data_IF_829304121150
#
_entry.id   IF_829304121150
#
_cell.length_a   1.000
_cell.length_b   1.000
_cell.length_c   1.000
_cell.angle_alpha   90.00
_cell.angle_beta   90.00
_cell.angle_gamma   90.00
#
_symmetry.space_group_name_H-M   'P 1'
#
loop_
_entity.id
_entity.type
_entity.pdbx_description
1 polymer ?
#
# COMPACT_ATOMS: atom_id res chain seq x y z
N UNK A 1 6.80 -21.35 -1.25
CA UNK A 1 6.93 -20.16 -1.02
C UNK A 1 6.22 -19.61 -0.93
N UNK A 2 5.89 -18.31 0.40
CA UNK A 2 5.24 -17.16 0.83
C UNK A 2 5.30 -15.83 0.45
N UNK A 3 4.45 -15.58 -0.87
CA UNK A 3 4.18 -14.38 -1.68
C UNK A 3 4.59 -12.90 -0.96
N UNK A 4 5.42 -12.19 -1.44
CA UNK A 4 5.37 -10.92 -1.28
C UNK A 4 4.89 -10.25 0.03
N UNK A 5 3.54 -10.64 -0.05
CA UNK A 5 2.44 -9.88 1.38
C UNK A 5 1.93 -10.55 2.38
N UNK A 6 2.36 -12.08 2.00
CA UNK A 6 2.04 -13.44 3.09
C UNK A 6 2.09 -12.71 4.60
N UNK A 7 2.76 -11.99 4.86
CA UNK A 7 3.43 -11.65 6.81
C UNK A 7 1.81 -10.85 6.90
N UNK A 8 0.94 -9.93 5.91
CA UNK A 8 -0.25 -9.40 6.42
C UNK A 8 -1.23 -10.73 7.05
N UNK A 9 -1.17 -11.79 6.89
CA UNK A 9 -1.90 -12.69 7.27
C UNK A 9 -1.86 -13.10 8.89
N UNK A 10 -0.92 -12.38 9.44
CA UNK A 10 -0.67 -12.80 10.80
C UNK A 10 -0.82 -11.66 12.09
N UNK A 11 -1.77 -10.49 11.39
CA UNK A 11 -1.96 -9.34 11.38
C UNK A 11 -3.55 -9.03 11.83
N UNK A 12 -3.95 -9.20 12.97
CA UNK A 12 -5.22 -8.76 12.95
C UNK A 12 -6.02 -7.60 12.21
N UNK A 13 -7.01 -7.51 11.45
CA UNK A 13 -8.22 -7.14 10.70
C UNK A 13 -6.88 -6.34 9.21
N UNK A 14 -6.03 -7.18 9.08
CA UNK A 14 -5.05 -7.53 7.57
C UNK A 14 -5.64 -7.78 6.26
N UNK A 15 -6.67 -9.19 6.58
CA UNK A 15 -6.65 -10.44 5.59
C UNK A 15 -7.57 -9.14 4.39
N UNK A 16 -7.96 -7.92 4.37
CA UNK A 16 -8.68 -7.73 2.85
C UNK A 16 -7.53 -6.77 1.96
N UNK A 17 -6.50 -6.13 3.26
CA UNK A 17 -5.21 -5.73 2.45
C UNK A 17 -4.22 -7.10 1.96
N UNK A 18 -4.03 -8.19 2.85
CA UNK A 18 -3.65 -9.14 2.27
C UNK A 18 -4.60 -9.77 0.92
N UNK A 19 -5.38 -9.68 0.72
CA UNK A 19 -5.91 -10.23 -0.49
C UNK A 19 -5.87 -9.30 -1.85
N UNK A 20 -5.96 -7.94 -1.56
CA UNK A 20 -5.82 -6.98 -2.08
C UNK A 20 -4.42 -7.19 -2.76
N UNK A 21 -3.47 -7.25 -2.01
CA UNK A 21 -2.22 -7.13 -1.97
C UNK A 21 -1.13 -8.53 -3.15
N UNK A 22 -1.94 -9.56 -2.96
CA UNK A 22 -2.07 -10.57 -3.67
C UNK A 22 -3.00 -10.74 -4.76
N UNK A 23 -3.74 -9.96 -5.26
CA UNK A 23 -4.12 -9.87 -6.40
C UNK A 23 -3.02 -8.81 -7.42
N UNK A 24 -3.01 -7.85 -6.72
CA UNK A 24 -1.90 -6.97 -7.31
C UNK A 24 -0.66 -7.63 -8.01
N UNK A 25 -0.24 -8.36 -6.87
CA UNK A 25 1.40 -9.42 -7.49
C UNK A 25 1.21 -10.07 -8.28
N UNK A 26 -0.50 -11.16 -8.57
CA UNK A 26 -1.18 -11.55 -9.03
C UNK A 26 -1.53 -10.75 -10.54
N UNK A 27 -1.47 -9.69 -10.97
CA UNK A 27 -1.94 -8.53 -11.97
C UNK A 27 -0.62 -8.72 -12.46
N UNK A 28 0.41 -7.93 -11.74
CA UNK A 28 1.44 -7.79 -12.27
C UNK A 28 2.32 -8.71 -13.32
N UNK A 29 2.26 -10.60 -12.45
CA UNK A 29 2.85 -11.18 -12.92
C UNK A 29 1.90 -11.96 -14.51
N UNK A 30 0.82 -11.51 -14.43
CA UNK A 30 0.50 -11.99 -15.76
C UNK A 30 0.56 -10.19 -16.77
N UNK A 31 1.28 -9.54 -16.67
CA UNK A 31 1.46 -8.47 -17.45
C UNK A 31 0.08 -7.46 -17.37
N UNK A 32 -1.13 -7.50 -16.40
CA UNK A 32 -1.88 -6.90 -16.03
C UNK A 32 -1.95 -5.18 -15.36
N UNK A 33 -0.58 -4.82 -15.64
CA UNK A 33 -0.05 -3.58 -15.41
C UNK A 33 -1.43 -2.25 -14.88
N UNK A 34 -2.26 -2.43 -15.85
CA UNK A 34 -3.16 -1.21 -15.19
C UNK A 34 -4.12 -1.68 -14.48
N UNK A 35 -4.28 -2.85 -14.72
CA UNK A 35 -5.16 -3.97 -13.27
C UNK A 35 -4.15 -3.52 -12.05
N UNK A 36 -3.05 -3.83 -11.87
CA UNK A 36 -1.94 -4.33 -10.46
C UNK A 36 -1.81 -2.57 -10.18
N UNK A 37 -2.15 -1.37 -10.90
CA UNK A 37 -1.49 0.10 -10.67
C UNK A 37 -3.47 0.18 -9.98
N UNK A 38 -4.44 -0.16 -10.25
CA UNK A 38 -5.74 0.24 -9.91
C UNK A 38 -6.10 -0.58 -8.26
N UNK A 39 -5.33 -1.64 -7.75
CA UNK A 39 -5.39 -2.30 -7.08
C UNK A 39 -4.48 -1.84 -5.87
N UNK A 40 -3.67 -0.89 -6.32
CA UNK A 40 -2.48 -0.79 -5.58
C UNK A 40 -2.95 0.89 -5.00
N UNK A 41 -3.56 1.60 -5.85
CA UNK A 41 -4.41 2.75 -5.70
C UNK A 41 -5.47 2.75 -4.74
N UNK A 42 -5.87 1.91 -4.73
CA UNK A 42 -7.60 0.98 -3.60
C UNK A 42 -6.42 0.28 -2.09
N UNK A 43 -5.46 -0.19 -2.19
CA UNK A 43 -4.80 -0.59 -1.21
C UNK A 43 -4.49 0.53 0.03
N UNK A 44 -3.64 1.49 -0.83
CA UNK A 44 -3.36 3.08 -0.55
C UNK A 44 -4.00 3.37 0.08
N UNK A 45 -5.62 3.76 -0.53
CA UNK A 45 -6.92 4.53 0.23
C UNK A 45 -7.46 3.71 1.14
N UNK A 46 -7.49 2.74 1.48
CA UNK A 46 -7.41 1.85 2.78
C UNK A 46 -6.41 2.13 4.11
N UNK A 47 -5.43 2.07 3.52
CA UNK A 47 -4.08 2.07 4.22
C UNK A 47 -4.64 3.48 4.86
N UNK A 48 -4.47 4.25 3.82
CA UNK A 48 -4.48 6.03 4.94
C UNK A 48 -6.42 6.28 5.57
N UNK A 49 -6.41 5.14 5.43
CA UNK A 49 -8.07 5.77 6.10
C UNK A 49 -8.00 4.69 7.68
N UNK A 50 -7.13 3.77 7.47
CA UNK A 50 -6.70 2.95 8.84
C UNK A 50 -5.88 3.98 9.53
N UNK A 51 -4.58 4.40 8.83
CA UNK A 51 -3.89 5.69 9.96
C UNK A 51 -5.00 6.41 10.50
N UNK A 52 -5.43 7.20 9.46
CA UNK A 52 -5.90 8.31 10.02
C UNK A 52 -7.51 8.01 10.80
N UNK A 53 -7.63 7.01 11.26
CA UNK A 53 -9.00 5.96 11.84
C UNK A 53 -7.96 6.30 13.47
N UNK A 54 -6.66 5.55 13.44
CA UNK A 54 -6.26 5.53 14.31
C UNK A 54 -5.58 6.64 14.55
N UNK A 55 -5.19 7.83 14.09
CA UNK A 55 -4.55 8.64 14.48
C UNK A 55 -5.49 9.96 15.20
N UNK A 56 -6.35 9.93 14.28
CA UNK A 56 -7.91 11.13 14.33
C UNK A 56 -9.19 9.79 15.10
N UNK A 57 -9.61 9.33 15.83
CA UNK A 57 -10.28 8.83 16.32
C UNK A 57 -11.78 9.11 15.95
N UNK A 58 -11.29 10.29 16.23
CA UNK A 58 -13.13 11.78 16.16
C UNK A 58 -12.91 12.68 14.87
N UNK A 59 -12.21 12.15 14.29
CA UNK A 59 -12.42 13.10 12.69
C UNK A 59 -13.53 12.18 12.39
N UNK A 60 -14.07 12.93 11.39
CA UNK A 60 -15.51 12.50 10.80
C UNK A 60 -15.16 11.08 10.30
N UNK A 61 -16.34 10.66 9.98
CA UNK A 61 -16.25 9.14 8.78
C UNK A 61 -16.26 9.06 7.67
N UNK A 62 -16.95 10.60 6.83
CA UNK A 62 -16.85 10.57 5.21
C UNK A 62 -15.78 11.29 4.88
N UNK A 63 -14.56 11.62 5.48
CA UNK A 63 -12.90 11.69 4.79
C UNK A 63 -13.35 10.65 3.66
N UNK A 64 -12.22 10.93 2.37
CA UNK A 64 -11.92 10.29 1.16
C UNK A 64 -10.29 10.02 1.51
N UNK A 65 -9.89 9.20 1.10
CA UNK A 65 -8.50 9.30 1.24
C UNK A 65 -7.44 10.16 0.67
N UNK A 66 -7.78 10.71 -0.07
CA UNK A 66 -6.73 12.33 -0.46
C UNK A 66 -7.32 13.16 0.86
N UNK A 67 -8.03 13.72 1.39
CA UNK A 67 -8.27 13.96 2.61
C UNK A 67 -7.60 13.89 3.78
N UNK A 68 -7.75 12.35 3.76
CA UNK A 68 -6.59 11.88 4.54
C UNK A 68 -5.63 12.00 4.76
N UNK A 69 -4.59 12.05 3.06
CA UNK A 69 -3.74 12.16 3.21
C UNK A 69 -2.81 13.59 3.80
N UNK A 70 -3.69 14.28 3.14
CA UNK A 70 -3.32 15.81 3.56
C UNK A 70 -3.43 15.98 4.57
N UNK A 71 -4.35 15.24 5.60
CA UNK A 71 -3.92 15.82 7.24
C UNK A 71 -3.25 14.65 7.90
N UNK A 72 -2.85 13.89 7.37
CA UNK A 72 -1.65 13.40 8.02
C UNK A 72 -0.23 13.32 7.43
N UNK A 73 -0.36 14.25 6.39
CA UNK A 73 1.04 15.59 5.61
C UNK A 73 1.16 16.94 6.56
N UNK A 74 -0.23 17.52 7.08
CA UNK A 74 -0.17 18.61 8.00
C UNK A 74 -0.19 18.42 9.72
N UNK A 75 0.04 17.17 9.78
CA UNK A 75 0.42 16.55 11.25
C UNK A 75 1.67 16.12 11.48
N UNK A 76 2.71 15.90 10.49
CA UNK A 76 3.94 15.54 10.80
C UNK A 76 3.94 14.14 11.16
N UNK A 77 2.92 13.41 11.55
CA UNK A 77 2.44 11.94 11.78
C UNK A 77 3.60 11.22 10.81
N UNK A 78 3.74 10.98 9.52
CA UNK A 78 4.63 10.72 8.79
C UNK A 78 6.21 11.51 8.41
N UNK A 79 6.85 10.31 8.40
CA UNK A 79 8.00 11.12 7.78
C UNK A 79 7.70 11.65 6.22
N UNK A 80 8.95 12.22 5.60
CA UNK A 80 8.78 12.77 4.54
C UNK A 80 8.39 11.61 3.29
N UNK A 81 9.31 10.54 3.71
CA UNK A 81 9.60 9.71 3.29
C UNK A 81 8.25 8.78 2.86
N UNK A 82 7.60 8.40 4.38
CA UNK A 82 6.33 7.45 4.05
C UNK A 82 5.41 8.35 3.18
N UNK A 83 4.83 9.92 3.65
CA UNK A 83 4.41 10.94 2.87
C UNK A 83 4.66 10.98 1.39
N UNK A 84 6.00 10.62 0.48
CA UNK A 84 6.23 10.42 -0.74
C UNK A 84 5.54 9.13 -1.12
N UNK A 85 5.66 8.35 -0.46
CA UNK A 85 5.69 6.99 -1.02
C UNK A 85 4.05 6.91 -0.65
N UNK A 86 3.32 7.03 0.22
CA UNK A 86 1.80 7.04 0.20
C UNK A 86 1.49 8.18 -1.14
N UNK A 87 2.05 9.44 -1.52
CA UNK A 87 1.52 10.01 -2.34
C UNK A 87 1.59 9.54 -3.73
N UNK A 88 2.88 8.84 -3.93
CA UNK A 88 3.32 7.66 -5.21
C UNK A 88 2.00 6.82 -5.72
N UNK A 89 2.10 6.06 -4.66
CA UNK A 89 1.18 4.81 -4.64
C UNK A 89 -0.31 5.31 -4.69
N UNK A 90 -0.89 6.23 -4.59
CA UNK A 90 -2.28 7.05 -4.40
C UNK A 90 -2.46 7.30 -6.09
N UNK A 91 -1.23 7.80 -6.71
CA UNK A 91 -1.75 8.22 -8.18
C UNK A 91 -1.04 7.50 -9.44
N UNK A 92 -0.39 6.08 -8.43
CA UNK A 92 -0.27 4.91 -9.84
C UNK A 92 -1.64 4.80 -10.51
N UNK A 93 -2.64 4.84 -9.58
CA UNK A 93 -4.19 4.64 -10.56
C UNK A 93 -4.62 5.66 -11.31
N UNK A 94 -4.12 6.52 -11.64
CA UNK A 94 -4.76 7.66 -12.07
C UNK A 94 -4.75 7.70 -13.46
N UNK A 95 -3.27 6.90 -14.35
CA UNK A 95 -2.90 6.88 -15.53
C UNK A 95 -2.75 5.56 -16.16
N UNK A 96 -3.54 4.41 -15.46
CA UNK A 96 -3.33 3.32 -15.29
C UNK A 96 -3.27 2.52 -16.69
N UNK A 97 -3.37 2.89 -18.02
CA UNK A 97 -2.98 2.87 -19.47
C UNK A 97 -1.83 2.91 -19.79
N UNK A 98 -1.08 3.80 -19.28
CA UNK A 98 0.53 4.56 -19.59
C UNK A 98 1.70 3.57 -18.75
N UNK A 99 1.09 2.51 -17.84
CA UNK A 99 2.36 2.27 -16.83
C UNK A 99 2.70 0.59 -17.53
N UNK A 100 3.79 0.99 -17.65
CA UNK A 100 5.01 -0.03 -18.36
C UNK A 100 5.73 -1.08 -17.25
N UNK A 101 6.21 -2.09 -17.65
CA UNK A 101 6.68 -3.50 -16.77
C UNK A 101 7.35 -2.90 -15.51
N UNK A 102 8.69 -2.06 -15.72
CA UNK A 102 9.89 -1.40 -14.63
C UNK A 102 8.63 -0.68 -14.16
N UNK A 103 7.73 0.06 -14.34
CA UNK A 103 6.98 1.40 -13.67
C UNK A 103 6.05 0.46 -12.48
N UNK A 104 5.19 -0.55 -13.21
CA UNK A 104 4.54 -1.51 -12.24
C UNK A 104 5.41 -2.16 -11.08
N UNK A 105 6.27 -2.57 -11.37
CA UNK A 105 7.28 -3.30 -10.24
C UNK A 105 7.75 -2.54 -9.33
N UNK A 106 7.91 -1.16 -9.23
CA UNK A 106 8.74 -0.37 -8.74
C UNK A 106 7.26 0.59 -8.03
N UNK A 107 6.44 0.20 -8.65
CA UNK A 107 5.35 0.64 -7.68
C UNK A 107 4.91 -0.44 -6.38
N UNK A 108 5.10 -1.93 -7.06
CA UNK A 108 4.80 -3.12 -6.08
C UNK A 108 5.91 -2.98 -4.94
N UNK A 109 6.98 -2.68 -5.41
CA UNK A 109 7.97 -2.68 -4.39
C UNK A 109 7.44 -1.44 -2.85
N UNK A 110 7.37 -0.33 -4.12
CA UNK A 110 6.86 0.96 -2.81
C UNK A 110 5.51 0.22 -1.89
N UNK A 111 5.06 -0.42 -2.38
CA UNK A 111 3.35 -1.13 -1.73
C UNK A 111 4.06 -2.04 -0.65
N UNK A 112 5.13 -2.80 -0.89
CA UNK A 112 5.34 -3.81 -0.28
C UNK A 112 6.37 -2.90 1.49
N UNK A 113 7.27 -1.98 0.91
CA UNK A 113 7.80 -1.42 1.82
C UNK A 113 6.82 -0.51 2.69
N UNK A 114 5.87 0.29 1.88
CA UNK A 114 4.76 0.89 3.11
C UNK A 114 3.96 -0.06 3.72
N UNK A 115 3.65 -1.34 3.56
CA UNK A 115 3.02 -2.29 4.35
C UNK A 115 4.17 -2.92 5.28
N UNK A 116 5.18 -3.29 5.31
CA UNK A 116 6.17 -3.77 5.85
C UNK A 116 6.60 -2.22 7.14
N UNK A 117 6.29 -1.01 6.77
CA UNK A 117 6.63 -0.08 7.60
C UNK A 117 5.49 0.30 8.49
N UNK A 118 4.06 -0.34 7.67
CA UNK A 118 2.70 -0.20 8.77
C UNK A 118 3.04 -0.94 9.86
N UNK A 119 3.10 -2.47 9.46
CA UNK A 119 2.88 -2.86 10.19
C UNK A 119 3.88 -3.34 11.32
N UNK A 120 5.05 -2.77 11.40
CA UNK A 120 6.28 -2.78 12.59
C UNK A 120 5.64 -1.28 13.02
N UNK A 121 5.19 -0.31 12.29
CA UNK A 121 4.75 0.89 13.67
C UNK A 121 3.68 1.10 14.52
N UNK A 122 2.72 0.00 13.70
CA UNK A 122 1.20 0.30 14.24
C UNK A 122 0.85 -1.20 14.84
N UNK A 123 1.45 -2.34 14.40
CA UNK A 123 0.83 -3.77 14.73
C UNK A 123 1.84 -4.66 15.30
N UNK A 124 2.89 -3.96 16.15
CA UNK A 124 3.91 -5.07 16.64
C UNK A 124 4.74 -5.53 15.94
N UNK A 125 4.69 -5.35 14.73
CA UNK A 125 5.07 -6.18 13.44
C UNK A 125 6.86 -6.09 13.74
N UNK A 126 7.25 -7.02 13.28
CA UNK A 126 8.81 -7.34 13.12
C UNK A 126 9.55 -7.92 12.09
N UNK A 127 8.58 -7.00 10.85
CA UNK A 127 8.94 -7.86 9.37
C UNK A 127 10.23 -6.80 9.05
N UNK A 128 11.08 -7.52 8.24
CA UNK A 128 11.81 -7.02 7.84
C UNK A 128 11.71 -6.84 6.35
N UNK A 129 12.21 -5.34 5.41
CA UNK A 129 11.57 -4.88 4.52
C UNK A 129 11.91 -6.01 3.13
N UNK A 130 13.14 -7.26 3.32
CA UNK A 130 13.66 -8.00 2.87
C UNK A 130 13.74 -7.82 0.81
N UNK A 131 13.70 -8.92 0.49
CA UNK A 131 13.98 -8.31 -0.45
C UNK A 131 13.01 -8.81 -1.42
N UNK A 132 11.94 -8.24 -2.13
CA UNK A 132 10.90 -8.13 -3.06
C UNK A 132 11.38 -9.20 -3.88
N UNK A 133 10.77 -10.14 -4.06
CA UNK A 133 10.71 -11.12 -5.24
C UNK A 133 9.45 -11.28 -6.38
N UNK A 134 9.65 -11.19 -7.35
CA UNK A 134 8.93 -11.50 -8.36
C UNK A 134 9.23 -12.95 -8.94
N UNK A 135 8.36 -13.60 -8.35
CA UNK A 135 8.20 -15.39 -9.16
C UNK A 135 7.50 -15.15 -10.13
N UNK A 136 8.47 -15.26 -11.45
CA UNK A 136 7.92 -15.48 -13.04
C UNK A 136 7.15 -17.00 -12.64
N UNK A 137 6.39 -17.64 -13.13
CA UNK A 137 5.43 -18.82 -13.28
C UNK A 137 6.16 -19.67 -14.88
#
# INVERSE_FOLDING_TARGET
MAGNFAFLKSYHGMHKLQHLSRMAEKAYRNGQYATEALLIREISGRLIRKLVKREFPDMDKHFNSEDGLKKLQSTHLLNDEMTTLLTQLRKSGRHPQLIGAQNAYQILVKLHYVLIWYVNRYLDGHEEPGHFHIHHN
#
